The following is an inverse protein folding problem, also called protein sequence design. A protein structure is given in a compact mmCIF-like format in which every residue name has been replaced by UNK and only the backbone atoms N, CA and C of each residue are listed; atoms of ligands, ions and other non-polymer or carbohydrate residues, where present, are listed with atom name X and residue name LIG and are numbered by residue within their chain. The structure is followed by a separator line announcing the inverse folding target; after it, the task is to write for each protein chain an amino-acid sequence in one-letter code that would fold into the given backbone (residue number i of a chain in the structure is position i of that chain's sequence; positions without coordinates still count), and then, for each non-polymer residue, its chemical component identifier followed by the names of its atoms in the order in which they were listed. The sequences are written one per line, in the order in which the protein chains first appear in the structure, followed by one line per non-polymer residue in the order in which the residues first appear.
data_IF_284042168040
#
_entry.id   IF_284042168040
#
_cell.length_a   1.000
_cell.length_b   1.000
_cell.length_c   1.000
_cell.angle_alpha   90.00
_cell.angle_beta   90.00
_cell.angle_gamma   90.00
#
_symmetry.space_group_name_H-M   'P 1'
#
loop_
_entity.id
_entity.type
_entity.pdbx_description
1 polymer ?
#
# COMPACT_ATOMS: atom_id res chain seq x y z
N UNK A 1 0.59 15.89 -16.98
CA UNK A 1 1.15 14.34 -16.96
C UNK A 1 2.74 14.52 -17.12
N UNK A 2 3.94 14.51 -15.97
CA UNK A 2 4.90 14.08 -15.96
C UNK A 2 4.93 13.32 -17.26
N UNK A 3 6.34 13.37 -18.33
CA UNK A 3 6.30 12.51 -19.06
C UNK A 3 7.09 11.19 -18.37
N UNK A 4 7.47 11.24 -17.44
CA UNK A 4 8.62 9.86 -16.66
C UNK A 4 7.63 8.79 -16.18
N UNK A 5 6.69 9.41 -16.19
CA UNK A 5 5.43 7.75 -15.98
C UNK A 5 4.56 7.21 -16.85
N UNK A 6 4.91 6.43 -17.46
CA UNK A 6 3.70 5.55 -18.50
C UNK A 6 3.04 5.25 -17.52
N UNK A 7 1.48 5.31 -17.79
CA UNK A 7 0.18 4.65 -16.79
C UNK A 7 -0.89 4.06 -17.42
N UNK A 8 -1.71 2.88 -17.51
CA UNK A 8 -2.85 2.48 -17.89
C UNK A 8 -3.61 1.72 -16.96
N UNK A 9 -4.85 2.43 -17.18
CA UNK A 9 -6.25 2.37 -16.05
C UNK A 9 -7.18 1.16 -16.30
N UNK A 10 -7.31 0.11 -16.14
CA UNK A 10 -8.15 -0.99 -16.37
C UNK A 10 -9.60 -0.76 -15.46
N UNK A 11 -10.83 -1.37 -15.83
CA UNK A 11 -11.71 -1.49 -14.91
C UNK A 11 -12.66 -2.82 -14.76
N UNK A 12 -12.51 -3.25 -14.10
CA UNK A 12 -12.28 -4.98 -13.30
C UNK A 12 -13.70 -5.23 -12.58
N UNK A 13 -14.42 -4.20 -12.56
CA UNK A 13 -16.00 -4.34 -12.01
C UNK A 13 -16.98 -5.84 -12.69
N UNK A 14 -16.42 -5.52 -13.89
CA UNK A 14 -17.70 -7.05 -14.60
C UNK A 14 -16.96 -8.36 -14.73
N UNK A 15 -15.31 -8.33 -14.33
CA UNK A 15 -14.70 -9.82 -14.65
C UNK A 15 -14.94 -10.01 -13.43
N UNK A 16 -15.76 -11.58 -13.47
CA UNK A 16 -16.19 -12.27 -12.56
C UNK A 16 -14.59 -12.41 -11.90
N UNK A 17 -14.46 -12.89 -10.51
CA UNK A 17 -13.55 -13.10 -9.67
C UNK A 17 -12.24 -11.42 -9.43
N UNK A 18 -12.37 -10.96 -10.27
CA UNK A 18 -11.49 -9.67 -9.80
C UNK A 18 -11.65 -9.68 -8.35
N UNK A 19 -10.26 -9.17 -7.88
CA UNK A 19 -10.18 -8.92 -6.59
C UNK A 19 -10.10 -7.33 -5.86
N UNK A 20 -9.95 -6.33 -7.26
CA UNK A 20 -10.05 -5.08 -7.24
C UNK A 20 -10.83 -4.58 -8.61
N UNK A 21 -11.85 -3.02 -7.85
CA UNK A 21 -12.55 -3.00 -8.73
C UNK A 21 -11.61 -1.76 -10.20
N UNK A 22 -10.53 -1.70 -10.25
CA UNK A 22 -10.09 -1.04 -11.41
C UNK A 22 -8.39 -1.62 -10.87
N UNK A 23 -7.27 -1.91 -12.03
CA UNK A 23 -6.37 -1.92 -11.42
C UNK A 23 -5.85 -0.80 -12.81
N UNK A 24 -4.46 -0.41 -12.36
CA UNK A 24 -3.15 0.61 -12.91
C UNK A 24 -2.03 -0.54 -12.82
N UNK A 25 -1.76 -0.62 -14.02
CA UNK A 25 -0.63 -0.80 -14.63
C UNK A 25 0.53 0.41 -15.03
N UNK A 26 1.56 0.28 -14.21
CA UNK A 26 1.99 1.30 -14.29
C UNK A 26 4.20 1.28 -14.66
N UNK A 27 4.92 2.41 -14.97
CA UNK A 27 6.31 1.86 -15.59
C UNK A 27 6.76 3.13 -15.62
N UNK A 28 8.10 3.34 -14.59
CA UNK A 28 8.48 4.49 -14.43
C UNK A 28 10.28 4.40 -15.89
N UNK A 29 10.53 5.19 -16.09
CA UNK A 29 12.27 5.24 -16.67
C UNK A 29 13.04 5.33 -15.80
N UNK A 30 12.96 5.43 -14.85
CA UNK A 30 14.19 4.67 -13.73
C UNK A 30 13.98 3.28 -13.43
N UNK A 31 15.07 2.61 -13.01
CA UNK A 31 14.65 1.25 -12.55
C UNK A 31 14.10 0.53 -11.58
N UNK A 32 13.79 1.60 -11.09
CA UNK A 32 12.67 1.73 -9.54
C UNK A 32 11.28 2.22 -9.76
N UNK A 33 10.32 1.83 -9.47
CA UNK A 33 8.76 1.96 -9.81
C UNK A 33 8.39 2.79 -8.72
N UNK A 34 9.38 2.56 -7.40
CA UNK A 34 8.37 3.44 -6.10
C UNK A 34 8.49 5.19 -6.68
N UNK A 35 9.07 5.76 -7.11
CA UNK A 35 8.97 6.94 -7.38
C UNK A 35 7.51 7.15 -8.32
N UNK A 36 7.28 6.19 -9.08
CA UNK A 36 6.18 6.30 -9.96
C UNK A 36 4.73 5.79 -8.91
N UNK A 37 4.85 4.71 -8.36
CA UNK A 37 3.97 4.81 -7.06
C UNK A 37 3.63 6.16 -5.97
N UNK A 38 4.61 6.43 -5.58
CA UNK A 38 4.85 7.82 -4.59
C UNK A 38 3.49 8.66 -5.24
N UNK A 39 4.15 9.07 -6.66
CA UNK A 39 3.42 9.86 -7.39
C UNK A 39 1.74 9.82 -7.49
N UNK A 40 1.74 8.42 -8.06
CA UNK A 40 0.08 7.95 -7.92
C UNK A 40 -0.98 7.68 -6.83
N UNK A 41 0.35 7.54 -5.91
CA UNK A 41 -0.54 7.43 -4.80
C UNK A 41 -1.19 8.75 -4.34
N UNK A 42 0.17 9.39 -3.98
CA UNK A 42 0.02 11.40 -4.03
C UNK A 42 -1.40 11.89 -4.64
N UNK A 43 -0.91 11.25 -6.12
CA UNK A 43 -2.61 11.87 -7.01
C UNK A 43 -3.50 12.13 -6.62
N UNK A 44 -4.26 10.62 -5.87
CA UNK A 44 -5.15 10.28 -5.67
C UNK A 44 -6.02 10.42 -4.10
N UNK A 45 -4.74 10.27 -3.30
CA UNK A 45 -4.65 11.09 -2.04
C UNK A 45 -4.80 12.42 -1.69
N UNK A 46 -4.65 13.30 -2.71
CA UNK A 46 -4.20 14.63 -2.98
C UNK A 46 -4.49 14.96 -1.32
N UNK A 47 -5.28 16.05 -0.68
CA UNK A 47 -5.15 16.34 0.32
C UNK A 47 -6.48 15.73 1.31
N UNK A 48 -6.63 14.52 1.39
CA UNK A 48 -6.95 13.44 2.24
C UNK A 48 -6.05 13.15 3.53
N UNK A 49 -6.27 12.18 4.22
CA UNK A 49 -5.20 11.93 5.06
C UNK A 49 -5.20 9.95 4.16
N UNK A 50 -3.89 9.53 4.84
CA UNK A 50 -3.93 7.93 4.33
C UNK A 50 -3.49 7.39 5.78
N UNK A 51 -4.12 6.37 5.98
CA UNK A 51 -3.50 5.18 6.68
C UNK A 51 -2.94 4.06 5.68
N UNK A 52 -1.90 3.59 6.34
CA UNK A 52 -0.79 2.79 5.48
C UNK A 52 -0.39 1.13 6.42
N UNK A 53 -1.22 0.12 5.74
CA UNK A 53 -1.23 -1.19 6.81
C UNK A 53 0.02 -1.74 5.75
N UNK A 54 0.86 -2.08 6.39
CA UNK A 54 2.07 -2.89 6.33
C UNK A 54 2.69 -4.25 6.44
N UNK A 55 2.00 -5.41 5.88
CA UNK A 55 1.85 -6.55 6.21
C UNK A 55 3.41 -7.49 6.06
N UNK A 56 4.32 -8.03 6.74
CA UNK A 56 5.66 -8.51 6.46
C UNK A 56 5.11 -9.78 5.96
N UNK A 57 3.74 -10.94 6.31
CA UNK A 57 3.39 -12.00 5.88
C UNK A 57 3.20 -11.95 4.41
N UNK A 58 3.29 -10.73 3.79
CA UNK A 58 2.86 -10.71 2.34
C UNK A 58 4.35 -10.43 1.58
N UNK A 59 5.30 -10.31 2.47
CA UNK A 59 6.81 -10.15 1.80
C UNK A 59 7.56 -11.12 1.35
N UNK A 60 8.00 -11.25 -0.10
CA UNK A 60 8.49 -12.56 -0.75
C UNK A 60 9.84 -12.24 -0.05
N UNK A 61 10.76 -11.24 1.41
CA UNK A 61 12.11 -11.18 1.57
C UNK A 61 12.40 -12.43 2.82
N UNK A 62 13.35 -12.64 2.46
CA UNK A 62 13.70 -13.88 3.61
C UNK A 62 13.98 -12.79 4.96
N UNK A 63 14.38 -13.49 6.24
CA UNK A 63 14.01 -13.15 7.42
C UNK A 63 14.77 -12.04 7.26
N UNK A 64 16.32 -11.61 7.49
CA UNK A 64 17.13 -10.88 7.68
C UNK A 64 16.47 -9.79 7.30
N UNK A 65 16.05 -9.68 6.16
CA UNK A 65 16.00 -8.18 5.29
C UNK A 65 14.39 -7.65 5.77
N UNK A 66 13.80 -9.07 5.88
CA UNK A 66 12.05 -8.47 6.62
C UNK A 66 12.82 -7.57 8.02
N UNK A 67 13.73 -7.97 8.90
CA UNK A 67 13.82 -7.69 9.88
C UNK A 67 14.86 -6.22 9.68
N UNK A 68 15.66 -5.89 9.02
CA UNK A 68 16.46 -4.82 8.12
C UNK A 68 15.30 -3.58 7.81
N UNK A 69 14.36 -3.84 7.13
CA UNK A 69 13.63 -3.10 6.65
C UNK A 69 12.43 -2.35 7.58
N UNK A 70 12.15 -3.46 8.95
CA UNK A 70 11.41 -3.07 9.70
C UNK A 70 11.98 -2.40 10.45
N UNK A 71 13.33 -2.34 11.12
CA UNK A 71 14.03 -1.47 12.27
C UNK A 71 14.21 -0.18 10.96
N UNK A 72 14.58 0.22 9.95
CA UNK A 72 14.56 1.37 9.22
C UNK A 72 13.32 2.15 9.14
N UNK A 73 12.13 1.27 9.16
CA UNK A 73 10.56 1.79 9.25
C UNK A 73 10.59 2.17 10.81
N UNK A 74 10.63 1.46 11.73
CA UNK A 74 10.36 1.58 13.09
C UNK A 74 11.38 3.42 13.63
N UNK A 75 12.64 2.59 13.04
CA UNK A 75 13.35 4.21 13.49
C UNK A 75 12.88 5.43 12.99
N UNK A 76 12.38 5.71 11.44
CA UNK A 76 11.65 6.90 10.74
C UNK A 76 10.70 6.83 11.39
N UNK A 77 9.67 6.01 12.34
CA UNK A 77 8.49 6.45 12.43
C UNK A 77 8.27 7.02 14.02
N UNK A 78 9.94 6.37 14.87
CA UNK A 78 9.90 7.09 16.15
C UNK A 78 10.44 8.66 16.11
N UNK A 79 11.34 8.54 14.69
CA UNK A 79 11.86 10.05 14.66
C UNK A 79 10.44 11.21 14.30
N UNK A 80 9.78 10.76 13.18
CA UNK A 80 8.73 11.52 12.89
C UNK A 80 7.53 11.82 13.45
N UNK A 81 7.89 10.49 14.42
CA UNK A 81 6.22 10.70 15.40
C UNK A 81 5.21 10.66 14.69
N UNK A 82 4.50 10.09 13.56
CA UNK A 82 3.09 9.82 13.29
C UNK A 82 2.47 8.85 14.41
N UNK A 83 0.78 8.85 14.14
CA UNK A 83 0.30 7.96 14.79
C UNK A 83 0.51 6.36 13.95
N UNK A 84 0.95 5.65 15.34
CA UNK A 84 1.37 4.12 14.67
C UNK A 84 0.64 3.01 15.41
N UNK A 85 0.24 1.45 14.90
CA UNK A 85 0.08 0.52 15.62
C UNK A 85 1.12 -0.67 15.28
N UNK A 86 1.60 -1.42 16.04
CA UNK A 86 2.38 -2.78 15.77
C UNK A 86 1.46 -3.54 16.52
N UNK A 87 1.49 -4.65 15.47
CA UNK A 87 0.59 -5.83 16.11
C UNK A 87 1.60 -7.01 15.50
N UNK A 88 1.83 -7.77 16.04
CA UNK A 88 2.26 -9.52 16.16
C UNK A 88 1.65 -9.97 15.41
N UNK A 89 1.93 -10.89 14.21
CA UNK A 89 0.77 -12.11 13.54
C UNK A 89 1.81 -12.62 13.30
N UNK A 90 1.20 -13.94 13.00
CA UNK A 90 1.70 -15.30 12.80
C UNK A 90 0.88 -16.06 10.91
N UNK A 91 2.01 -16.24 10.42
CA UNK A 91 1.55 -17.09 9.13
C UNK A 91 2.21 -18.24 8.79
N UNK A 92 1.63 -19.51 8.12
CA UNK A 92 1.80 -20.16 7.50
C UNK A 92 2.93 -20.46 6.70
N UNK A 93 4.23 -20.11 6.61
CA UNK A 93 5.26 -20.27 5.83
C UNK A 93 5.36 -21.21 4.83
N UNK A 94 4.47 -21.55 3.66
CA UNK A 94 4.42 -22.55 2.82
C UNK A 94 5.49 -23.32 2.43
N UNK A 95 6.49 -24.26 2.31
CA UNK A 95 7.79 -23.76 2.09
C UNK A 95 6.87 -25.84 0.93
N UNK A 96 8.00 -25.48 -0.38
CA UNK A 96 7.71 -26.18 -1.26
C UNK A 96 9.60 -26.63 -1.84
N UNK A 97 9.57 -28.15 -2.20
CA UNK A 97 11.12 -28.22 -3.30
C UNK A 97 11.03 -29.23 -4.08
N UNK A 98 11.27 -28.68 -5.21
CA UNK A 98 10.91 -29.10 -6.34
C UNK A 98 9.43 -30.25 -6.76
N UNK A 99 8.28 -29.10 -6.35
CA UNK A 99 7.03 -28.86 -6.04
C UNK A 99 6.25 -29.80 -5.16
N UNK A 100 7.60 -30.38 -4.31
CA UNK A 100 6.73 -30.95 -3.38
C UNK A 100 6.52 -30.31 -2.07
N UNK A 101 5.38 -30.04 -1.37
CA UNK A 101 5.56 -29.28 -0.19
C UNK A 101 5.59 -30.13 0.54
N UNK A 102 6.53 -29.06 1.39
CA UNK A 102 6.89 -30.04 3.26
C UNK A 102 5.99 -29.07 4.02
N UNK A 103 6.01 -29.60 5.12
CA UNK A 103 5.25 -28.98 6.58
C UNK A 103 5.69 -27.42 6.78
N UNK A 104 4.51 -27.05 6.45
CA UNK A 104 4.71 -25.48 6.78
C UNK A 104 5.10 -24.96 8.29
N UNK A 105 6.04 -24.25 8.14
CA UNK A 105 6.60 -23.70 9.64
C UNK A 105 5.83 -22.38 9.92
N UNK A 106 5.51 -22.21 11.03
CA UNK A 106 4.51 -21.16 11.76
C UNK A 106 5.49 -19.92 11.87
N UNK A 107 6.04 -19.12 11.08
CA UNK A 107 6.42 -18.39 11.47
C UNK A 107 5.72 -16.76 12.03
N UNK A 108 6.66 -16.14 12.74
CA UNK A 108 6.00 -14.75 13.43
C UNK A 108 6.88 -13.41 12.11
N UNK A 109 5.83 -12.65 11.91
CA UNK A 109 5.50 -11.36 11.17
C UNK A 109 5.03 -10.33 11.90
N UNK A 110 5.16 -9.32 11.67
CA UNK A 110 4.66 -7.93 12.34
C UNK A 110 3.97 -7.20 10.97
N UNK A 111 2.56 -6.75 11.46
CA UNK A 111 1.68 -5.89 10.88
C UNK A 111 1.90 -4.36 11.52
N UNK A 112 2.09 -3.48 10.70
CA UNK A 112 2.35 -2.16 10.94
C UNK A 112 1.33 -1.37 10.34
N UNK A 113 0.90 -0.49 11.24
CA UNK A 113 -0.71 0.53 10.67
C UNK A 113 -0.29 2.19 10.99
N UNK A 114 0.08 2.91 10.03
CA UNK A 114 0.31 4.25 10.13
C UNK A 114 -0.72 4.96 9.82
N UNK A 115 -0.80 6.12 10.71
CA UNK A 115 -1.74 7.17 9.89
C UNK A 115 -0.66 8.55 9.24
N UNK A 116 -1.05 8.70 8.17
CA UNK A 116 0.04 9.40 7.77
C UNK A 116 -1.26 10.92 7.29
N UNK A 117 -1.26 12.07 7.76
CA UNK A 117 -1.65 13.72 7.29
C UNK A 117 -0.92 13.87 6.34
N UNK A 118 -1.30 15.07 5.88
CA UNK A 118 -0.23 15.54 5.05
C UNK A 118 1.07 16.10 4.90
N UNK A 119 1.12 16.95 6.48
CA UNK A 119 2.50 16.95 6.81
C UNK A 119 3.41 15.53 6.68
N UNK A 120 3.00 14.24 7.21
CA UNK A 120 3.63 13.26 7.09
C UNK A 120 4.25 12.51 6.12
N UNK A 121 2.91 12.82 5.00
CA UNK A 121 3.18 12.13 3.86
C UNK A 121 4.12 12.55 3.03
N UNK A 122 3.86 14.22 2.96
CA UNK A 122 4.65 14.92 2.33
C UNK A 122 6.09 14.92 2.49
N UNK A 123 6.63 14.06 3.17
CA UNK A 123 8.24 14.08 4.08
C UNK A 123 9.05 12.94 3.00
N UNK A 124 9.70 13.48 2.09
CA UNK A 124 10.41 12.28 1.28
C UNK A 124 10.95 11.07 2.44
N UNK A 125 11.63 11.21 3.13
CA UNK A 125 11.90 10.41 3.90
C UNK A 125 10.85 9.49 4.65
N UNK A 126 9.39 9.64 4.98
CA UNK A 126 8.89 8.66 5.32
C UNK A 126 8.47 7.74 3.96
N UNK A 127 8.41 8.64 3.04
CA UNK A 127 7.90 7.66 1.99
C UNK A 127 8.94 6.92 1.12
N UNK A 128 10.45 7.21 1.59
CA UNK A 128 11.49 5.84 1.21
C UNK A 128 11.28 5.00 1.70
N UNK A 129 11.22 4.79 3.43
CA UNK A 129 11.28 3.44 4.14
C UNK A 129 9.57 2.62 4.08
N UNK A 130 8.76 2.97 3.07
CA UNK A 130 7.62 2.23 2.46
C UNK A 130 8.12 1.49 2.01
N UNK A 131 8.18 0.09 2.16
CA UNK A 131 8.77 -0.98 1.39
C UNK A 131 7.51 -1.37 0.41
N UNK A 132 8.16 -2.01 -0.72
CA UNK A 132 8.04 -2.15 -1.83
C UNK A 132 6.68 -3.36 -2.23
N UNK A 133 6.86 -4.16 -1.06
CA UNK A 133 5.71 -5.35 -0.81
C UNK A 133 4.88 -5.16 0.06
N UNK A 134 3.71 -5.97 -0.15
CA UNK A 134 2.71 -5.90 1.67
C UNK A 134 2.54 -4.33 1.84
N UNK A 135 2.07 -3.63 0.97
CA UNK A 135 1.29 -2.27 1.35
C UNK A 135 0.08 -2.39 0.56
N UNK A 136 -0.97 -1.62 2.15
CA UNK A 136 -1.97 -1.32 1.34
C UNK A 136 -2.57 -0.30 2.16
N UNK A 137 -3.17 0.90 0.90
CA UNK A 137 -3.31 2.16 1.57
C UNK A 137 -4.60 2.20 1.44
N UNK A 138 -5.27 3.16 2.78
CA UNK A 138 -6.50 3.34 2.76
C UNK A 138 -6.45 5.24 2.86
N UNK A 139 -7.22 5.91 1.75
CA UNK A 139 -7.52 7.15 1.31
C UNK A 139 -8.66 7.12 2.04
N UNK A 140 -8.66 8.43 3.46
CA UNK A 140 -9.49 8.23 4.34
C UNK A 140 -10.11 10.12 3.84
N UNK A 141 -11.45 10.26 4.30
CA UNK A 141 -11.93 11.60 4.56
C UNK A 141 -11.76 12.13 5.51
N UNK A 142 -10.86 12.53 6.34
CA UNK A 142 -11.07 13.55 7.39
C UNK A 142 -10.88 12.25 8.63
N UNK A 143 -11.22 11.24 8.32
CA UNK A 143 -11.19 10.42 9.65
C UNK A 143 -9.33 9.48 9.64
N UNK A 144 -9.19 10.41 11.27
CA UNK A 144 -7.56 10.30 11.95
C UNK A 144 -7.36 9.27 13.26
N UNK A 145 -8.67 8.45 13.96
CA UNK A 145 -8.35 7.36 14.46
C UNK A 145 -7.67 6.41 14.31
N UNK A 146 -6.58 6.22 14.32
CA UNK A 146 -5.90 4.75 14.15
C UNK A 146 -6.41 3.35 14.64
N UNK A 147 -7.01 3.93 16.03
CA UNK A 147 -6.93 2.61 16.89
C UNK A 147 -8.55 2.12 16.54
N UNK A 148 -9.63 3.04 16.49
CA UNK A 148 -11.06 3.08 16.00
C UNK A 148 -11.36 1.87 14.81
N UNK A 149 -10.19 2.16 13.75
CA UNK A 149 -10.64 2.22 12.32
C UNK A 149 -9.61 0.67 12.53
N UNK A 150 -9.06 0.23 13.61
CA UNK A 150 -8.58 -1.06 13.58
C UNK A 150 -9.17 -2.27 14.16
N UNK A 151 -10.13 -1.61 15.09
CA UNK A 151 -10.91 -2.31 15.54
C UNK A 151 -11.81 -2.94 14.74
N UNK A 152 -12.08 -1.99 13.63
CA UNK A 152 -13.32 -2.69 12.73
C UNK A 152 -12.87 -4.16 11.76
N UNK A 153 -14.13 -4.06 10.73
CA UNK A 153 -13.47 -5.16 9.93
C UNK A 153 -13.21 -4.67 8.57
N UNK A 154 -12.61 -5.44 7.48
CA UNK A 154 -12.31 -5.06 6.19
C UNK A 154 -13.49 -4.22 5.51
N UNK A 155 -14.54 -4.73 5.62
CA UNK A 155 -15.72 -4.19 4.65
C UNK A 155 -15.87 -3.27 5.50
N UNK A 156 -16.18 -3.12 6.64
CA UNK A 156 -16.50 -1.48 7.31
C UNK A 156 -15.19 -0.37 6.99
N UNK A 157 -13.84 -0.91 7.29
CA UNK A 157 -12.69 -0.23 7.08
C UNK A 157 -12.69 0.53 5.32
N UNK A 158 -12.98 -0.76 4.66
CA UNK A 158 -13.14 -0.02 3.26
C UNK A 158 -14.49 1.02 3.05
N UNK A 159 -15.32 0.86 3.69
CA UNK A 159 -17.00 1.74 4.01
C UNK A 159 -16.39 2.96 4.04
N UNK A 160 -15.53 3.48 4.89
CA UNK A 160 -14.89 4.69 5.48
C UNK A 160 -14.25 5.01 4.40
N UNK A 161 -13.67 4.40 3.80
CA UNK A 161 -12.82 4.75 2.85
C UNK A 161 -12.78 5.37 1.47
N UNK A 162 -12.59 6.57 1.16
CA UNK A 162 -12.53 6.80 -0.64
C UNK A 162 -12.41 5.94 -1.66
N UNK A 163 -10.85 5.35 -0.50
CA UNK A 163 -9.98 4.42 -2.03
C UNK A 163 -9.64 3.75 -1.04
N UNK A 164 -8.91 2.36 -1.52
CA UNK A 164 -8.33 0.92 -0.84
C UNK A 164 -7.00 1.07 -2.26
N UNK A 165 -6.45 1.09 -1.70
CA UNK A 165 -5.30 1.19 -2.81
C UNK A 165 -4.14 -0.20 -2.09
N UNK A 166 -3.96 -1.53 -3.44
CA UNK A 166 -2.92 -2.58 -2.82
C UNK A 166 -1.94 -2.21 -3.88
N UNK A 167 -1.03 -2.08 -3.58
CA UNK A 167 0.68 -1.74 -4.41
C UNK A 167 1.31 -2.78 -4.41
N UNK A 168 1.56 -3.15 -5.59
CA UNK A 168 2.66 -4.28 -5.92
C UNK A 168 3.81 -3.35 -7.02
N UNK A 169 4.64 -2.32 -6.14
CA UNK A 169 5.33 -2.05 -6.76
C UNK A 169 6.63 -2.49 -7.74
N UNK A 170 6.89 -3.66 -7.41
CA UNK A 170 7.69 -4.39 -8.21
C UNK A 170 7.28 -4.97 -9.41
N UNK A 171 6.22 -5.02 -9.56
CA UNK A 171 5.38 -5.50 -10.71
C UNK A 171 4.69 -4.46 -11.75
N UNK A 172 5.21 -2.71 -11.00
CA UNK A 172 4.61 -1.89 -11.44
C UNK A 172 3.24 -1.69 -11.68
N UNK A 173 2.32 -2.79 -10.69
CA UNK A 173 0.89 -2.75 -10.57
C UNK A 173 0.17 -2.29 -9.18
N UNK A 174 -1.23 -1.69 -9.27
CA UNK A 174 -1.79 -1.04 -8.75
C UNK A 174 -2.93 -1.73 -8.57
N UNK A 175 -4.39 -2.97 -7.41
CA UNK A 175 -5.32 -3.04 -7.38
C UNK A 175 -6.07 -1.66 -6.67
N UNK A 176 -6.87 -1.31 -6.92
CA UNK A 176 -7.90 -0.08 -6.22
C UNK A 176 -9.41 -0.22 -6.20
N UNK A 177 -9.75 -0.42 -4.94
CA UNK A 177 -11.67 -0.51 -4.68
C UNK A 177 -11.70 0.70 -4.17
N UNK A 178 -12.60 1.16 -4.93
CA UNK A 178 -13.14 2.53 -5.02
C UNK A 178 -14.98 3.07 -5.60
N UNK A 179 -15.42 3.76 -4.69
CA UNK A 179 -16.63 4.44 -5.35
C UNK A 179 -16.71 4.85 -6.64
N UNK A 180 -15.83 5.50 -6.82
CA UNK A 180 -15.40 6.27 -7.83
C UNK A 180 -15.71 6.03 -9.28
N UNK A 181 -15.66 6.64 -10.36
CA UNK A 181 -15.59 6.04 -11.99
C UNK A 181 -14.66 6.23 -12.56
N UNK A 182 -14.22 5.83 -13.48
CA UNK A 182 -12.86 5.23 -14.19
C UNK A 182 -12.49 7.08 -14.66
N UNK A 183 -13.25 8.06 -15.08
CA UNK A 183 -13.21 9.26 -15.92
C UNK A 183 -12.69 10.36 -14.65
N UNK A 184 -13.58 9.95 -13.09
CA UNK A 184 -13.10 10.53 -12.23
C UNK A 184 -11.05 9.95 -11.66
N UNK A 185 -11.04 8.84 -11.76
CA UNK A 185 -9.76 8.40 -11.60
C UNK A 185 -8.81 9.19 -12.28
N UNK A 186 -8.73 8.99 -13.62
CA UNK A 186 -8.17 9.68 -14.45
C UNK A 186 -7.85 11.14 -14.51
N UNK A 187 -9.19 12.14 -13.79
CA UNK A 187 -9.39 13.31 -13.46
C UNK A 187 -7.91 14.00 -12.46
N UNK A 188 -8.57 12.72 -11.33
CA UNK A 188 -7.36 12.82 -10.25
C UNK A 188 -5.93 12.58 -10.67
N UNK A 189 -5.43 11.77 -11.44
CA UNK A 189 -4.23 11.92 -11.95
C UNK A 189 -3.69 12.94 -12.40
N UNK A 190 -4.67 13.23 -13.70
CA UNK A 190 -4.36 14.15 -14.49
C UNK A 190 -3.93 15.66 -13.85
N UNK A 191 -5.35 16.14 -12.78
CA UNK A 191 -4.76 17.23 -11.71
C UNK A 191 -3.22 16.77 -11.04
N UNK A 192 -3.14 16.06 -10.87
CA UNK A 192 -2.20 15.96 -9.39
C UNK A 192 -0.79 15.25 -9.60
N UNK A 193 -0.67 14.83 -11.03
CA UNK A 193 1.08 14.19 -11.26
C UNK A 193 1.41 15.77 -12.59
N UNK A 194 0.79 16.48 -12.46
CA UNK A 194 1.53 17.97 -12.99
C UNK A 194 2.63 18.43 -12.81
#
# INVERSE_FOLDING_TARGET
MDKSVKLKISENRKVKGAISDFTISYSSKNPDNKSASNKIISAFKGNQNIIIEIDSSLMTLDEDKKNLLLGRLTATLEKLNPKYIINKVHYDKKRSFLSVPIESKKVEGLKINIFADHNIWGKEEFTDVIPEYGVRYYITEGFSDLETFMEEDEEERGNKCSMVIFDHIVLGSMGINTTKSLTELKSMLDKNML
#
